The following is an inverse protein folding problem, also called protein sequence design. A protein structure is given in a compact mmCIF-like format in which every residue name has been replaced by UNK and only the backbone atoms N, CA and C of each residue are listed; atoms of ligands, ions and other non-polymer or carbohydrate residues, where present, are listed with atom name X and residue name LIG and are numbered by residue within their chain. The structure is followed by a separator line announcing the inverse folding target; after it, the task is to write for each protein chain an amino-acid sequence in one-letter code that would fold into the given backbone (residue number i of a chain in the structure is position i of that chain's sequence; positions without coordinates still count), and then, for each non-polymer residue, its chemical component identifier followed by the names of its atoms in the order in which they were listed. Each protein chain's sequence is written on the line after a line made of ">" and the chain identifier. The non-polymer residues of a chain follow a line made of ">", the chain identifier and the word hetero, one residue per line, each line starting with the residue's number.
data_IF_079386653795
#
_entry.id   IF_079386653795
#
_cell.length_a   1.000
_cell.length_b   1.000
_cell.length_c   1.000
_cell.angle_alpha   90.00
_cell.angle_beta   90.00
_cell.angle_gamma   90.00
#
_symmetry.space_group_name_H-M   'P 1'
#
loop_
_entity.id
_entity.type
_entity.pdbx_description
1 polymer ?
#
# COMPACT_ATOMS: atom_id res chain seq x y z
N UNK A 1 9.99 -8.21 -48.07
CA UNK A 1 8.92 -7.76 -47.65
C UNK A 1 8.69 -8.92 -46.37
N UNK A 2 8.90 -10.13 -46.61
CA UNK A 2 8.25 -10.91 -45.64
C UNK A 2 9.82 -11.30 -43.91
N UNK A 3 10.82 -11.20 -45.01
CA UNK A 3 12.28 -10.76 -43.77
C UNK A 3 12.38 -9.98 -43.44
N UNK A 4 11.85 -8.58 -43.20
CA UNK A 4 12.04 -7.36 -42.15
C UNK A 4 10.46 -7.72 -41.69
N UNK A 5 9.45 -8.51 -42.01
CA UNK A 5 8.78 -8.87 -40.95
C UNK A 5 9.02 -9.60 -39.96
N UNK A 6 9.49 -10.81 -40.19
CA UNK A 6 10.01 -11.86 -39.43
C UNK A 6 11.18 -11.12 -38.35
N UNK A 7 11.60 -10.31 -39.28
CA UNK A 7 12.62 -9.82 -37.65
C UNK A 7 12.37 -8.85 -37.15
N UNK A 8 10.92 -8.40 -37.17
CA UNK A 8 10.61 -7.69 -36.03
C UNK A 8 9.53 -8.81 -35.07
N UNK A 9 9.04 -9.62 -35.53
CA UNK A 9 8.45 -10.43 -34.87
C UNK A 9 9.69 -11.71 -33.87
N UNK A 10 10.78 -11.99 -33.73
CA UNK A 10 11.75 -12.23 -32.91
C UNK A 10 11.78 -11.13 -31.52
N UNK A 11 11.70 -9.86 -31.87
CA UNK A 11 12.41 -8.56 -31.25
C UNK A 11 11.25 -8.60 -29.92
N UNK A 12 10.46 -9.03 -29.71
CA UNK A 12 9.41 -8.96 -28.32
C UNK A 12 9.31 -9.77 -27.34
N UNK A 13 10.67 -10.75 -27.42
CA UNK A 13 10.22 -12.08 -26.34
C UNK A 13 10.75 -11.37 -24.90
N UNK A 14 11.62 -10.59 -24.72
CA UNK A 14 11.97 -10.90 -23.76
C UNK A 14 11.53 -10.03 -22.48
N UNK A 15 10.23 -8.99 -22.95
CA UNK A 15 9.78 -8.52 -21.64
C UNK A 15 8.91 -9.49 -21.37
N UNK A 16 8.27 -10.16 -21.87
CA UNK A 16 7.60 -11.27 -21.94
C UNK A 16 7.84 -12.83 -21.00
N UNK A 17 9.09 -13.13 -21.11
CA UNK A 17 9.92 -14.09 -20.96
C UNK A 17 10.47 -14.56 -19.41
N UNK A 18 10.85 -12.77 -19.37
CA UNK A 18 12.07 -13.04 -17.82
C UNK A 18 11.41 -13.42 -16.67
N UNK A 19 9.78 -13.51 -16.44
CA UNK A 19 9.71 -14.34 -15.07
C UNK A 19 10.71 -15.44 -14.72
N UNK A 20 11.27 -16.61 -15.73
CA UNK A 20 12.16 -17.13 -15.69
C UNK A 20 13.28 -16.78 -14.37
N UNK A 21 13.43 -15.80 -14.21
CA UNK A 21 14.98 -15.07 -13.45
C UNK A 21 14.36 -14.72 -12.36
N UNK A 22 12.99 -14.36 -11.97
CA UNK A 22 12.52 -14.56 -10.76
C UNK A 22 13.04 -15.13 -9.53
N UNK A 23 14.06 -13.93 -8.28
CA UNK A 23 14.67 -14.88 -7.03
C UNK A 23 13.87 -15.95 -6.59
N UNK A 24 14.46 -17.43 -6.42
CA UNK A 24 13.34 -18.14 -5.23
C UNK A 24 13.19 -17.66 -4.16
N UNK A 25 14.26 -16.88 -3.62
CA UNK A 25 14.29 -16.52 -2.24
C UNK A 25 13.56 -14.99 -1.86
N UNK A 26 13.21 -14.51 -1.04
CA UNK A 26 12.92 -13.19 -0.28
C UNK A 26 13.69 -12.81 -0.85
N UNK A 27 13.64 -11.14 -1.16
CA UNK A 27 14.77 -10.33 -1.10
C UNK A 27 14.19 -8.99 -0.14
N UNK A 28 15.48 -8.13 0.25
CA UNK A 28 14.77 -6.80 0.89
C UNK A 28 14.19 -6.17 -0.11
N UNK A 29 12.90 -5.56 1.01
CA UNK A 29 12.29 -3.99 0.34
C UNK A 29 12.97 -2.72 -0.96
N UNK A 30 12.13 -2.59 -1.71
CA UNK A 30 12.38 -2.06 -2.37
C UNK A 30 12.17 -0.37 -1.86
N UNK A 31 12.80 0.69 -1.30
CA UNK A 31 12.79 1.41 -0.77
C UNK A 31 14.50 2.48 -1.15
N UNK A 32 14.05 3.88 -0.77
CA UNK A 32 14.56 4.72 -0.85
C UNK A 32 14.58 5.68 -2.10
N UNK A 33 14.20 5.16 -3.20
CA UNK A 33 13.41 6.03 -3.83
C UNK A 33 12.05 7.01 -3.70
N UNK A 34 11.52 6.76 -2.83
CA UNK A 34 10.26 7.58 -2.23
C UNK A 34 11.21 9.11 -2.13
N UNK A 35 12.58 8.76 -1.45
CA UNK A 35 12.74 10.55 -0.79
C UNK A 35 13.25 11.54 -1.59
N UNK A 36 13.60 10.66 -3.07
CA UNK A 36 14.24 11.72 -4.29
C UNK A 36 13.16 12.37 -4.81
N UNK A 37 13.52 13.49 -5.20
CA UNK A 37 13.16 14.71 -5.68
C UNK A 37 11.78 13.97 -6.72
N UNK A 38 11.26 14.83 -6.94
CA UNK A 38 10.21 14.86 -8.78
C UNK A 38 10.95 15.67 -9.42
N UNK A 39 11.19 15.30 -10.47
CA UNK A 39 12.20 15.88 -11.31
C UNK A 39 11.65 15.43 -12.87
N UNK A 40 12.57 16.10 -13.96
CA UNK A 40 12.06 15.96 -15.07
C UNK A 40 12.73 14.74 -15.61
N UNK A 41 12.18 14.17 -16.54
CA UNK A 41 12.94 12.45 -17.18
C UNK A 41 14.11 12.53 -17.51
N UNK A 42 14.72 14.07 -18.25
CA UNK A 42 15.98 14.65 -18.73
C UNK A 42 16.95 13.91 -17.10
N UNK A 43 16.70 14.05 -16.71
CA UNK A 43 17.02 14.88 -14.84
C UNK A 43 17.33 13.12 -14.28
N UNK A 44 16.12 12.72 -14.69
CA UNK A 44 15.64 11.31 -13.66
C UNK A 44 16.74 10.46 -14.39
N UNK A 45 16.83 10.04 -15.59
CA UNK A 45 17.85 9.28 -16.09
C UNK A 45 19.43 9.32 -16.43
N UNK A 46 19.37 10.46 -15.66
CA UNK A 46 20.87 11.32 -15.79
C UNK A 46 22.26 9.67 -15.17
N UNK A 47 21.57 9.28 -14.29
CA UNK A 47 22.46 8.39 -13.57
C UNK A 47 22.41 6.95 -14.35
N UNK A 48 22.18 6.81 -15.13
CA UNK A 48 21.87 5.41 -15.71
C UNK A 48 22.45 5.92 -17.20
N UNK A 49 22.99 6.82 -17.49
CA UNK A 49 23.97 7.38 -18.98
C UNK A 49 24.86 6.59 -18.90
N UNK A 50 25.48 5.80 -17.95
CA UNK A 50 26.76 5.28 -18.06
C UNK A 50 26.02 3.47 -18.32
N UNK A 51 25.02 3.09 -18.05
CA UNK A 51 24.50 2.16 -18.31
C UNK A 51 23.83 2.10 -19.97
N UNK A 52 23.29 3.17 -20.18
CA UNK A 52 22.31 3.59 -21.40
C UNK A 52 23.24 4.57 -22.04
N UNK A 53 23.85 4.66 -23.00
CA UNK A 53 24.84 5.45 -23.67
C UNK A 53 24.01 6.26 -24.72
N UNK A 54 22.25 6.11 -24.87
CA UNK A 54 21.61 6.78 -25.52
C UNK A 54 20.14 6.92 -25.67
N UNK A 55 20.01 6.62 -23.93
CA UNK A 55 18.95 6.98 -22.94
C UNK A 55 18.28 8.22 -23.10
N UNK A 56 19.06 9.29 -23.30
CA UNK A 56 18.69 10.53 -23.81
C UNK A 56 18.08 10.94 -24.82
N UNK A 57 18.23 10.31 -26.23
CA UNK A 57 17.48 10.66 -27.31
C UNK A 57 16.14 9.47 -27.47
N UNK A 58 16.22 8.26 -26.34
CA UNK A 58 14.94 7.67 -26.54
C UNK A 58 13.68 8.41 -25.54
N UNK A 59 14.54 9.12 -24.53
CA UNK A 59 13.93 10.07 -23.51
C UNK A 59 12.94 11.37 -24.43
N UNK A 60 13.85 11.76 -25.35
CA UNK A 60 13.37 12.77 -26.38
C UNK A 60 12.59 12.49 -26.88
N UNK A 61 12.30 11.11 -27.56
CA UNK A 61 11.35 10.33 -28.42
C UNK A 61 9.94 10.17 -27.66
N UNK A 62 10.10 9.63 -26.54
CA UNK A 62 9.14 9.12 -25.99
C UNK A 62 8.69 10.28 -25.34
N UNK A 63 8.75 11.63 -25.10
CA UNK A 63 8.17 12.76 -25.63
C UNK A 63 7.47 13.45 -25.91
N UNK A 64 8.25 13.20 -27.28
CA UNK A 64 7.43 13.34 -28.93
C UNK A 64 5.88 12.67 -29.10
N UNK A 65 6.14 11.77 -28.41
CA UNK A 65 5.03 10.55 -28.62
C UNK A 65 3.72 11.10 -27.24
N UNK A 66 4.37 12.02 -26.27
CA UNK A 66 3.25 12.06 -25.42
C UNK A 66 2.58 12.64 -26.30
N UNK A 67 1.09 12.68 -25.18
CA UNK A 67 -0.39 13.85 -26.13
C UNK A 67 -0.77 14.83 -24.56
N UNK A 68 -0.59 16.15 -24.78
CA UNK A 68 -1.29 17.08 -23.66
C UNK A 68 -1.94 17.39 -24.07
N UNK A 69 -3.31 17.54 -23.14
CA UNK A 69 -3.19 17.75 -22.05
C UNK A 69 -3.18 15.75 -21.77
N UNK A 70 -2.63 15.29 -20.88
CA UNK A 70 -3.48 13.78 -20.98
C UNK A 70 -4.59 13.57 -19.91
N UNK A 71 -5.51 12.81 -20.40
CA UNK A 71 -6.77 12.91 -19.86
C UNK A 71 -6.90 12.00 -18.29
N UNK A 72 -5.58 11.92 -17.74
CA UNK A 72 -5.81 11.33 -16.73
C UNK A 72 -5.00 11.61 -15.69
N UNK A 73 -4.53 12.97 -15.91
CA UNK A 73 -3.67 14.11 -15.06
C UNK A 73 -2.09 13.26 -15.08
N UNK A 74 -1.69 12.86 -15.78
CA UNK A 74 -0.29 13.13 -15.95
C UNK A 74 0.29 13.96 -16.59
N UNK A 75 1.60 14.09 -16.07
CA UNK A 75 2.42 15.62 -15.96
C UNK A 75 3.16 14.66 -17.56
N UNK A 76 3.78 15.70 -18.61
CA UNK A 76 4.57 15.28 -19.77
C UNK A 76 5.80 14.41 -19.58
N UNK A 77 6.28 14.54 -18.51
CA UNK A 77 7.90 13.83 -17.67
C UNK A 77 7.05 12.13 -17.37
N UNK A 78 5.71 12.17 -16.44
CA UNK A 78 5.11 11.07 -16.09
C UNK A 78 4.88 10.24 -16.83
N UNK A 79 3.96 11.04 -18.44
CA UNK A 79 3.35 9.86 -19.29
C UNK A 79 4.89 9.50 -20.29
N UNK A 80 5.86 10.05 -20.19
CA UNK A 80 6.90 9.73 -21.09
C UNK A 80 8.27 8.75 -20.51
N UNK A 81 8.07 9.02 -18.93
CA UNK A 81 8.68 7.92 -18.19
C UNK A 81 7.94 6.49 -18.49
N UNK A 82 6.39 6.47 -18.50
CA UNK A 82 5.95 4.97 -19.09
C UNK A 82 6.25 4.80 -20.46
N UNK A 83 5.98 5.40 -21.32
CA UNK A 83 6.40 5.66 -22.35
C UNK A 83 7.46 4.96 -22.89
N UNK A 84 8.70 5.65 -22.32
CA UNK A 84 9.98 4.87 -22.20
C UNK A 84 10.11 3.67 -21.87
N UNK A 85 9.41 3.31 -20.55
CA UNK A 85 9.71 2.10 -19.87
C UNK A 85 9.43 1.08 -21.39
N UNK A 86 8.43 1.21 -22.01
CA UNK A 86 7.41 0.66 -22.95
C UNK A 86 7.71 0.38 -24.09
N UNK A 87 9.18 1.25 -24.87
CA UNK A 87 9.91 1.20 -25.56
C UNK A 87 10.87 0.53 -25.52
N UNK A 88 11.05 0.16 -27.41
CA UNK A 88 11.88 -1.12 -27.44
C UNK A 88 12.97 -1.07 -28.20
N UNK A 89 13.98 -1.10 -28.70
CA UNK A 89 15.28 -0.74 -29.46
C UNK A 89 16.08 -1.68 -29.30
N UNK A 90 17.55 -1.77 -30.45
CA UNK A 90 18.31 -2.86 -30.53
C UNK A 90 19.86 -2.15 -30.35
N UNK A 91 20.52 -2.81 -29.56
CA UNK A 91 20.16 -4.70 -28.68
C UNK A 91 18.85 -4.51 -27.91
N UNK A 92 17.88 -6.10 -27.84
CA UNK A 92 17.05 -5.53 -26.68
C UNK A 92 17.44 -5.82 -25.22
N UNK A 93 18.90 -6.07 -25.01
CA UNK A 93 19.07 -6.62 -24.06
C UNK A 93 19.71 -5.05 -23.05
N UNK A 94 19.59 -4.07 -23.99
CA UNK A 94 20.09 -2.69 -23.71
C UNK A 94 18.88 -2.19 -23.16
N UNK A 95 17.42 -2.47 -23.77
CA UNK A 95 16.40 -1.47 -22.89
C UNK A 95 16.22 -1.03 -21.41
N UNK A 96 15.31 -0.02 -21.60
CA UNK A 96 15.39 0.76 -20.18
C UNK A 96 14.43 -1.45 -19.36
N UNK A 97 13.74 -1.13 -19.69
CA UNK A 97 12.30 -2.25 -19.23
C UNK A 97 13.38 -3.54 -18.99
N UNK A 98 14.27 -4.10 -19.35
CA UNK A 98 14.95 -5.08 -19.51
C UNK A 98 16.10 -5.41 -18.49
N UNK A 99 16.62 -4.00 -18.60
CA UNK A 99 17.65 -3.67 -17.31
C UNK A 99 17.42 -3.52 -15.92
N UNK A 100 16.01 -2.63 -15.89
CA UNK A 100 15.06 -1.97 -14.82
C UNK A 100 15.08 -3.59 -13.96
N UNK A 101 13.79 -4.55 -14.51
CA UNK A 101 13.60 -5.60 -14.44
C UNK A 101 14.60 -6.36 -13.95
N UNK A 102 16.03 -6.60 -14.44
CA UNK A 102 17.06 -7.45 -13.93
C UNK A 102 17.62 -7.08 -12.78
N UNK A 103 17.39 -5.67 -12.76
CA UNK A 103 17.87 -4.71 -11.33
C UNK A 103 17.02 -5.18 -10.14
N UNK A 104 16.02 -4.81 -10.52
CA UNK A 104 14.99 -5.27 -9.26
C UNK A 104 14.99 -6.30 -9.19
N UNK A 105 14.71 -7.69 -10.08
CA UNK A 105 15.54 -8.81 -9.27
C UNK A 105 16.45 -9.70 -8.76
N UNK A 106 17.59 -8.35 -8.57
CA UNK A 106 19.55 -8.16 -8.07
C UNK A 106 19.06 -8.12 -6.52
N UNK A 107 20.18 -9.42 -5.99
CA UNK A 107 19.84 -9.50 -4.19
C UNK A 107 20.67 -8.32 -4.17
N UNK A 108 21.93 -7.39 -4.57
CA UNK A 108 22.05 -6.74 -4.54
C UNK A 108 21.34 -5.02 -4.85
N UNK A 109 20.84 -4.39 -3.60
CA UNK A 109 19.79 -3.91 -3.69
C UNK A 109 20.74 -2.33 -4.13
N UNK A 110 21.91 -2.02 -3.96
CA UNK A 110 23.08 -1.01 -3.78
C UNK A 110 22.91 -0.93 -5.75
N UNK A 111 22.37 -1.83 -6.34
CA UNK A 111 22.79 -1.49 -8.14
C UNK A 111 21.12 -0.64 -8.31
N UNK A 112 19.98 -0.85 -7.46
CA UNK A 112 18.55 0.40 -7.77
C UNK A 112 18.66 1.62 -7.34
N UNK A 113 20.23 2.06 -6.68
CA UNK A 113 20.17 3.41 -5.96
C UNK A 113 20.48 3.99 -7.87
N UNK A 114 20.72 4.30 -8.96
CA UNK A 114 20.82 4.93 -10.05
C UNK A 114 19.92 5.04 -10.51
N UNK A 115 19.08 4.09 -10.57
CA UNK A 115 17.70 4.21 -10.65
C UNK A 115 16.51 4.51 -9.85
N UNK A 116 16.68 5.20 -8.94
CA UNK A 116 16.19 5.78 -7.91
C UNK A 116 15.20 6.95 -8.36
N UNK A 117 15.53 7.97 -8.71
CA UNK A 117 15.33 9.16 -10.25
C UNK A 117 13.99 8.36 -10.97
N UNK A 118 14.84 7.35 -11.50
CA UNK A 118 13.86 7.29 -12.80
C UNK A 118 12.42 6.19 -12.23
N UNK A 119 12.87 5.60 -10.81
CA UNK A 119 11.60 4.85 -10.39
C UNK A 119 10.50 5.97 -9.45
N UNK A 120 11.21 6.95 -9.08
CA UNK A 120 10.44 8.08 -8.50
C UNK A 120 9.13 8.95 -9.03
N UNK A 121 9.94 9.01 -10.75
CA UNK A 121 8.85 9.52 -11.95
C UNK A 121 7.84 8.12 -12.39
N UNK A 122 8.56 7.22 -12.51
CA UNK A 122 7.86 6.04 -13.31
C UNK A 122 6.90 5.56 -12.38
N UNK A 123 7.16 5.40 -10.70
CA UNK A 123 5.88 5.15 -10.06
C UNK A 123 4.78 5.61 -9.48
N UNK A 124 5.24 7.10 -9.59
CA UNK A 124 4.76 7.66 -9.65
C UNK A 124 3.41 8.60 -10.45
N UNK A 125 3.82 8.01 -11.94
CA UNK A 125 2.77 8.08 -13.11
C UNK A 125 1.67 6.82 -12.65
N UNK A 126 2.42 5.63 -12.29
CA UNK A 126 1.88 4.45 -12.12
C UNK A 126 0.91 4.62 -10.96
N UNK A 127 0.97 5.12 -9.73
CA UNK A 127 0.26 5.39 -8.93
C UNK A 127 -0.82 6.50 -8.73
N UNK A 128 -1.06 7.14 -10.03
CA UNK A 128 -1.58 8.19 -10.75
C UNK A 128 -2.90 7.31 -11.36
N UNK A 129 -2.34 6.56 -11.94
CA UNK A 129 -3.34 5.79 -12.65
C UNK A 129 -4.46 5.10 -12.37
N UNK A 130 -5.34 4.84 -12.29
CA UNK A 130 -6.14 3.76 -11.72
C UNK A 130 -6.03 2.27 -11.63
N UNK A 131 -6.02 2.18 -10.78
CA UNK A 131 -6.11 0.85 -10.26
C UNK A 131 -7.57 -0.12 -10.83
N UNK A 132 -7.31 -1.44 -11.76
CA UNK A 132 -7.99 -2.60 -12.04
C UNK A 132 -8.28 -3.82 -11.82
N UNK A 133 -8.56 -4.19 -10.93
CA UNK A 133 -9.71 -5.32 -10.22
C UNK A 133 -9.77 -6.26 -11.65
N UNK A 134 -8.86 -7.23 -12.28
CA UNK A 134 -9.34 -8.28 -13.34
C UNK A 134 -8.79 -9.25 -13.65
N UNK A 135 -8.61 -10.55 -14.56
CA UNK A 135 -7.92 -11.27 -14.65
C UNK A 135 -6.97 -10.97 -15.68
N UNK A 136 -5.66 -11.16 -16.09
CA UNK A 136 -4.91 -10.76 -16.58
C UNK A 136 -3.79 -12.19 -17.09
N UNK A 137 -3.49 -12.63 -18.58
CA UNK A 137 -2.28 -13.49 -18.58
C UNK A 137 -1.14 -13.52 -18.92
N UNK A 138 -0.39 -13.87 -18.86
CA UNK A 138 1.34 -13.68 -19.25
C UNK A 138 1.89 -14.99 -19.78
N UNK A 139 2.21 -15.19 -20.91
CA UNK A 139 2.41 -16.46 -21.47
C UNK A 139 4.09 -16.69 -21.23
N UNK A 140 4.55 -18.02 -21.12
CA UNK A 140 6.24 -17.98 -21.27
C UNK A 140 6.71 -19.61 -22.06
N UNK A 141 7.46 -19.61 -22.39
CA UNK A 141 7.71 -20.02 -23.63
C UNK A 141 8.94 -21.33 -22.67
N UNK A 142 8.76 -21.94 -21.37
CA UNK A 142 8.58 -23.10 -20.79
C UNK A 142 8.19 -23.52 -19.90
N UNK A 143 8.30 -24.13 -19.04
CA UNK A 143 7.42 -25.16 -17.89
C UNK A 143 7.83 -24.77 -16.47
N UNK A 144 7.44 -23.74 -15.74
CA UNK A 144 7.49 -23.07 -14.77
C UNK A 144 6.42 -23.34 -13.56
N UNK A 145 5.54 -24.95 -13.71
CA UNK A 145 4.51 -25.31 -13.42
C UNK A 145 4.91 -25.84 -11.87
N UNK A 146 6.44 -26.36 -11.92
CA UNK A 146 6.98 -27.10 -10.44
C UNK A 146 7.26 -25.95 -9.61
N UNK A 147 7.57 -24.84 -10.54
CA UNK A 147 8.32 -24.07 -9.86
C UNK A 147 7.32 -23.04 -8.47
N UNK A 148 5.76 -23.02 -9.00
CA UNK A 148 4.87 -22.48 -8.24
C UNK A 148 3.74 -23.08 -7.62
N UNK A 149 4.70 -23.44 -6.10
CA UNK A 149 3.91 -24.56 -5.23
C UNK A 149 2.46 -23.91 -4.31
N UNK A 150 1.59 -24.41 -4.48
CA UNK A 150 0.39 -23.81 -3.57
C UNK A 150 0.30 -23.68 -2.09
N UNK A 151 2.03 -24.07 -1.14
CA UNK A 151 1.78 -23.73 -0.09
C UNK A 151 2.63 -22.69 0.46
N UNK A 152 3.17 -22.11 -0.39
CA UNK A 152 4.09 -20.72 -0.09
C UNK A 152 3.71 -19.48 -1.06
N UNK A 153 3.52 -18.43 -0.28
CA UNK A 153 3.24 -17.36 -1.50
C UNK A 153 4.54 -16.76 -1.98
N UNK A 154 4.79 -16.27 -3.45
CA UNK A 154 5.65 -15.72 -4.33
C UNK A 154 5.89 -14.43 -4.67
N UNK A 155 7.14 -13.67 -4.73
CA UNK A 155 6.61 -12.56 -5.20
C UNK A 155 7.56 -11.86 -6.95
N UNK A 156 7.03 -11.80 -7.36
CA UNK A 156 7.43 -10.89 -8.71
C UNK A 156 8.01 -9.63 -8.73
N UNK A 157 9.25 -9.46 -8.78
CA UNK A 157 10.03 -8.34 -8.27
C UNK A 157 10.19 -7.59 -9.23
N UNK A 158 10.35 -7.86 -10.46
CA UNK A 158 10.24 -7.17 -11.99
C UNK A 158 9.00 -6.49 -12.21
N UNK A 159 8.67 -5.72 -13.06
CA UNK A 159 7.43 -4.96 -13.27
C UNK A 159 6.97 -6.12 -14.28
N UNK A 160 5.82 -6.83 -14.51
CA UNK A 160 5.10 -7.94 -15.15
C UNK A 160 4.13 -6.78 -16.16
N UNK A 161 4.49 -6.93 -17.80
CA UNK A 161 3.55 -6.32 -18.78
C UNK A 161 2.62 -7.73 -18.83
N UNK A 162 1.23 -7.60 -18.88
CA UNK A 162 0.15 -9.09 -19.10
C UNK A 162 -0.44 -7.82 -19.77
N UNK A 163 -1.46 -9.27 -20.86
CA UNK A 163 -2.82 -8.84 -21.31
C UNK A 163 -4.13 -9.17 -20.86
N UNK A 164 -5.21 -8.91 -21.29
CA UNK A 164 -6.68 -9.42 -20.22
C UNK A 164 -6.98 -10.27 -21.52
N UNK A 165 -6.80 -10.08 -23.02
CA UNK A 165 -6.92 -10.73 -24.54
C UNK A 165 -6.22 -11.98 -24.37
N UNK A 166 -7.07 -12.90 -24.32
CA UNK A 166 -6.40 -14.55 -24.70
C UNK A 166 -5.65 -14.51 -25.94
N UNK A 167 -6.88 -13.55 -26.98
CA UNK A 167 -6.58 -14.04 -28.60
C UNK A 167 -5.03 -13.64 -28.76
N UNK A 168 -4.37 -12.65 -28.05
CA UNK A 168 -2.96 -12.27 -28.10
C UNK A 168 -2.00 -13.06 -27.50
N UNK A 169 -3.06 -14.22 -26.54
CA UNK A 169 -1.83 -15.34 -26.29
C UNK A 169 -1.46 -16.42 -27.34
N UNK A 170 -2.28 -16.66 -28.38
CA UNK A 170 -1.76 -17.42 -29.06
C UNK A 170 -0.79 -17.54 -30.49
N UNK A 171 -0.44 -15.93 -30.19
CA UNK A 171 0.67 -15.38 -31.18
C UNK A 171 1.72 -16.41 -30.78
N UNK A 172 2.25 -16.35 -31.52
CA UNK A 172 4.16 -17.00 -31.40
C UNK A 172 4.85 -15.94 -30.57
N UNK A 173 4.64 -14.83 -30.46
CA UNK A 173 4.99 -13.93 -29.73
C UNK A 173 5.11 -14.32 -28.14
N UNK A 174 3.89 -14.34 -27.89
CA UNK A 174 3.71 -14.30 -25.68
C UNK A 174 3.89 -15.78 -25.79
N UNK A 175 2.81 -16.66 -26.14
CA UNK A 175 2.95 -18.47 -25.83
C UNK A 175 2.99 -18.76 -27.00
N UNK A 176 2.41 -19.22 -28.01
CA UNK A 176 2.39 -19.90 -29.21
C UNK A 176 1.89 -20.73 -28.62
N UNK A 177 1.66 -21.62 -29.95
CA UNK A 177 0.41 -22.93 -29.88
C UNK A 177 1.16 -24.12 -29.70
N UNK A 178 2.55 -24.23 -30.21
CA UNK A 178 3.08 -25.47 -29.66
C UNK A 178 4.44 -25.61 -28.99
N UNK A 179 5.39 -26.31 -28.35
CA UNK A 179 6.29 -26.36 -27.51
C UNK A 179 6.10 -26.65 -26.10
N UNK A 180 6.67 -26.70 -25.28
CA UNK A 180 6.73 -26.55 -23.58
C UNK A 180 6.51 -25.19 -23.24
N UNK A 181 5.31 -24.62 -22.31
CA UNK A 181 4.93 -23.41 -22.16
C UNK A 181 4.13 -23.29 -21.00
N UNK A 182 4.54 -22.45 -20.50
CA UNK A 182 3.59 -22.01 -18.96
C UNK A 182 2.67 -20.71 -19.28
N UNK A 183 1.43 -20.97 -18.88
CA UNK A 183 0.50 -20.12 -18.81
C UNK A 183 -0.01 -19.23 -17.53
N UNK A 184 -0.09 -17.99 -16.88
CA UNK A 184 -0.14 -17.45 -15.78
C UNK A 184 -1.33 -16.90 -16.18
N UNK A 185 -2.53 -17.38 -15.87
CA UNK A 185 -3.50 -16.96 -15.24
C UNK A 185 -3.64 -16.08 -13.76
N UNK A 186 -3.87 -14.90 -13.68
CA UNK A 186 -3.45 -13.95 -12.71
C UNK A 186 -4.66 -13.00 -12.39
N UNK A 187 -5.52 -13.22 -11.32
CA UNK A 187 -6.34 -12.14 -10.64
C UNK A 187 -5.39 -11.45 -10.09
N UNK A 188 -5.87 -10.27 -10.63
CA UNK A 188 -4.85 -9.02 -10.12
C UNK A 188 -6.11 -8.09 -9.40
N UNK A 189 -5.43 -7.29 -8.57
CA UNK A 189 -6.29 -6.21 -7.80
C UNK A 189 -5.62 -4.98 -8.20
N UNK A 190 -4.14 -4.66 -8.17
CA UNK A 190 -3.98 -3.55 -8.60
C UNK A 190 -3.07 -3.58 -10.00
N UNK A 191 -3.74 -3.30 -10.91
CA UNK A 191 -3.31 -3.58 -12.34
C UNK A 191 -3.51 -1.92 -13.01
N UNK A 192 -2.15 -1.54 -13.83
CA UNK A 192 -2.35 -0.44 -14.23
C UNK A 192 -2.47 -0.73 -15.76
N UNK A 193 -3.39 0.02 -16.48
CA UNK A 193 -3.78 0.31 -17.59
C UNK A 193 -2.99 1.43 -18.16
N UNK A 194 -1.71 1.14 -19.03
CA UNK A 194 -0.60 1.75 -19.86
C UNK A 194 -1.00 2.24 -20.84
N UNK A 195 -1.92 1.36 -21.89
CA UNK A 195 -2.33 1.56 -22.65
C UNK A 195 -2.11 3.25 -23.78
N UNK A 196 -2.77 4.18 -22.93
CA UNK A 196 -2.13 5.48 -23.66
C UNK A 196 -1.50 6.20 -23.39
N UNK A 197 -0.24 5.92 -22.40
CA UNK A 197 0.81 6.30 -22.23
C UNK A 197 1.70 5.32 -22.83
N UNK A 198 1.48 3.78 -23.17
CA UNK A 198 2.34 2.91 -24.28
C UNK A 198 3.20 3.03 -25.82
N UNK A 199 4.75 2.91 -25.46
CA UNK A 199 4.93 3.30 -27.14
C UNK A 199 4.09 2.15 -27.72
N UNK A 200 3.32 0.99 -27.44
CA UNK A 200 3.06 -0.14 -28.52
C UNK A 200 1.47 0.23 -28.16
N UNK A 201 0.56 1.08 -28.56
CA UNK A 201 -0.80 1.24 -28.80
C UNK A 201 -1.65 0.57 -29.05
N UNK A 202 -1.23 -0.69 -29.64
CA UNK A 202 -1.62 -1.43 -30.36
C UNK A 202 -2.25 -2.97 -29.20
N UNK A 203 -1.39 -3.10 -28.22
CA UNK A 203 -1.33 -3.64 -27.08
C UNK A 203 -2.18 -2.95 -26.06
N UNK A 204 -3.36 -4.35 -25.38
CA UNK A 204 -3.86 -3.82 -24.33
C UNK A 204 -3.16 -3.89 -22.98
N UNK A 205 -2.45 -2.83 -23.03
CA UNK A 205 -1.31 -3.55 -21.90
C UNK A 205 -1.84 -3.31 -20.70
N UNK A 206 -1.85 -4.33 -19.65
CA UNK A 206 -1.63 -4.28 -18.25
C UNK A 206 -0.61 -4.39 -17.32
N UNK A 207 -0.25 -3.40 -16.88
CA UNK A 207 1.43 -3.33 -15.78
C UNK A 207 0.82 -3.99 -14.71
N UNK A 208 1.65 -5.14 -13.87
CA UNK A 208 2.02 -5.16 -12.33
C UNK A 208 2.89 -4.24 -11.87
N UNK A 209 2.89 -4.09 -11.19
CA UNK A 209 3.71 -3.26 -9.78
C UNK A 209 4.70 -4.49 -9.52
N UNK A 210 6.20 -3.48 -9.33
CA UNK A 210 7.28 -4.16 -9.01
C UNK A 210 7.13 -4.55 -7.49
N UNK A 211 7.63 -6.16 -7.72
CA UNK A 211 7.47 -6.55 -5.71
C UNK A 211 5.83 -6.74 -5.23
N UNK A 212 5.06 -7.55 -6.56
CA UNK A 212 4.03 -7.66 -6.45
C UNK A 212 4.12 -9.11 -5.85
N UNK A 213 2.97 -9.44 -4.89
CA UNK A 213 2.86 -10.65 -4.34
C UNK A 213 1.73 -12.01 -4.41
N UNK A 214 2.29 -12.73 -4.89
CA UNK A 214 1.25 -13.63 -5.16
C UNK A 214 0.66 -15.11 -4.21
N UNK A 215 -0.13 -15.52 -4.41
CA UNK A 215 -0.90 -17.37 -4.32
C UNK A 215 -1.28 -18.05 -5.02
N UNK A 216 -0.27 -19.17 -5.39
CA UNK A 216 -1.07 -19.90 -6.57
C UNK A 216 -2.49 -20.75 -5.62
N UNK A 217 -3.06 -20.60 -7.01
CA UNK A 217 -4.82 -21.11 -6.56
C UNK A 217 -4.89 -22.88 -7.02
N UNK A 218 -4.11 -22.64 -8.35
CA UNK A 218 -3.96 -23.95 -8.74
C UNK A 218 -3.56 -24.11 -9.75
N UNK A 219 -2.93 -25.49 -10.56
CA UNK A 219 -2.17 -25.93 -11.48
C UNK A 219 -2.48 -27.03 -12.18
N UNK A 220 -2.84 -26.71 -13.77
CA UNK A 220 -3.05 -28.14 -14.42
C UNK A 220 -2.24 -28.16 -16.16
N UNK A 221 -2.21 -29.15 -16.48
CA UNK A 221 -1.75 -29.53 -17.80
C UNK A 221 -2.94 -29.70 -18.92
N UNK A 222 -2.81 -28.77 -19.98
CA UNK A 222 -3.73 -28.07 -20.50
C UNK A 222 -3.47 -29.83 -21.65
N UNK A 223 -2.81 -30.35 -21.69
CA UNK A 223 -1.82 -31.17 -22.82
C UNK A 223 -1.08 -30.53 -23.80
N UNK A 224 -0.51 -31.04 -24.89
CA UNK A 224 0.90 -30.46 -25.82
C UNK A 224 1.33 -29.67 -25.44
N UNK A 225 2.05 -29.55 -24.27
CA UNK A 225 3.39 -28.93 -23.56
C UNK A 225 2.78 -27.62 -22.86
N UNK A 226 1.12 -27.71 -22.46
CA UNK A 226 1.00 -26.21 -22.38
C UNK A 226 0.53 -26.26 -20.41
N UNK A 227 1.23 -25.86 -20.03
CA UNK A 227 0.93 -25.49 -18.51
C UNK A 227 0.27 -24.55 -18.03
N UNK A 228 -0.91 -24.47 -17.29
CA UNK A 228 -1.69 -23.18 -16.99
C UNK A 228 -1.35 -23.24 -15.32
N UNK A 229 -0.93 -22.25 -14.81
CA UNK A 229 -0.65 -21.70 -13.24
C UNK A 229 -1.80 -20.56 -13.21
N UNK A 230 -2.31 -20.99 -12.07
CA UNK A 230 -3.38 -20.16 -11.51
C UNK A 230 -3.13 -19.34 -10.37
N UNK A 231 -2.94 -18.24 -10.12
CA UNK A 231 -2.75 -17.11 -9.02
C UNK A 231 -3.54 -15.85 -9.03
N UNK A 232 -3.49 -15.51 -7.68
CA UNK A 232 -4.20 -14.57 -6.87
C UNK A 232 -2.96 -13.33 -6.47
N UNK A 233 -3.22 -12.18 -6.71
CA UNK A 233 -2.39 -11.08 -6.07
C UNK A 233 -2.79 -11.16 -4.76
N UNK A 234 -1.99 -10.75 -3.79
CA UNK A 234 -2.31 -10.89 -1.96
C UNK A 234 -1.63 -9.43 -1.55
N UNK A 235 -1.88 -8.95 -0.83
CA UNK A 235 -0.97 -7.92 -0.01
C UNK A 235 -0.21 -8.77 0.75
N UNK A 236 1.03 -8.22 1.04
CA UNK A 236 1.94 -8.73 1.75
C UNK A 236 1.83 -8.46 2.98
N UNK A 237 2.39 -9.09 4.18
CA UNK A 237 2.06 -9.09 5.37
C UNK A 237 3.22 -7.79 5.81
N UNK A 238 4.05 -7.52 4.78
CA UNK A 238 4.86 -5.52 4.58
C UNK A 238 5.06 -5.55 3.82
N UNK A 239 5.61 -4.58 4.12
CA UNK A 239 5.22 -3.69 2.46
C UNK A 239 6.99 -3.64 1.77
N UNK A 240 6.99 -4.02 0.67
CA UNK A 240 7.81 -4.97 -0.55
C UNK A 240 8.42 -3.44 -1.28
N UNK A 241 7.86 -2.78 -1.55
CA UNK A 241 7.27 -1.56 -2.20
C UNK A 241 7.19 -0.39 -1.45
N UNK A 242 7.91 0.71 -1.89
CA UNK A 242 7.23 1.71 -0.83
C UNK A 242 6.65 2.76 -1.84
N UNK A 243 5.41 3.41 -0.83
CA UNK A 243 5.06 4.25 -1.92
C UNK A 243 5.56 5.63 -2.54
N UNK A 244 5.53 6.24 -3.59
CA UNK A 244 6.72 7.14 -4.52
C UNK A 244 6.24 8.49 -3.64
N UNK A 245 5.52 9.10 -2.87
CA UNK A 245 4.97 10.39 -2.09
C UNK A 245 5.77 10.18 -0.58
N UNK A 246 6.72 10.60 -0.68
CA UNK A 246 7.16 11.34 0.97
C UNK A 246 6.40 11.56 1.95
N UNK A 247 6.07 10.99 2.93
CA UNK A 247 5.75 11.77 4.03
C UNK A 247 6.76 12.72 4.60
N UNK A 248 6.84 13.52 4.26
CA UNK A 248 7.17 14.98 4.74
C UNK A 248 6.76 14.83 6.06
N UNK A 249 7.60 15.46 7.51
CA UNK A 249 7.09 15.64 8.58
C UNK A 249 5.95 16.54 8.90
N UNK A 250 5.20 16.67 8.03
CA UNK A 250 3.56 16.57 8.06
C UNK A 250 2.59 15.30 7.88
N UNK A 251 2.35 15.31 9.01
CA UNK A 251 0.99 14.47 9.15
C UNK A 251 0.26 13.91 7.96
N UNK A 252 0.17 12.84 7.61
CA UNK A 252 -0.99 12.07 6.71
C UNK A 252 -1.98 12.07 5.99
N UNK A 253 -2.41 13.44 5.62
CA UNK A 253 -3.43 14.11 5.07
C UNK A 253 -3.51 14.44 3.53
N UNK A 254 -2.50 14.02 2.77
CA UNK A 254 -2.34 14.76 1.49
C UNK A 254 -2.32 13.59 0.09
N UNK A 255 -2.01 12.24 0.73
CA UNK A 255 -2.15 11.70 -0.78
C UNK A 255 -3.49 11.21 -0.64
N UNK A 256 -4.55 12.13 -0.96
CA UNK A 256 -5.95 11.95 -1.60
C UNK A 256 -6.44 13.66 -2.02
N UNK A 257 -5.74 13.87 -3.01
CA UNK A 257 -5.44 14.92 -3.80
C UNK A 257 -5.39 15.15 -5.23
N UNK A 258 -5.52 13.73 -5.76
CA UNK A 258 -5.08 13.94 -7.06
C UNK A 258 -5.87 12.92 -8.28
N UNK A 259 -7.56 13.05 -7.55
CA UNK A 259 -8.32 12.50 -8.61
C UNK A 259 -9.82 12.52 -8.10
N UNK A 260 -10.20 13.77 -9.51
CA UNK A 260 -11.69 14.62 -9.59
C UNK A 260 -11.12 14.44 -11.49
N UNK A 261 -11.99 13.51 -11.34
CA UNK A 261 -13.28 13.20 -11.60
C UNK A 261 -13.93 11.45 -11.53
N UNK A 262 -14.44 11.21 -10.37
CA UNK A 262 -15.46 10.38 -10.70
C UNK A 262 -16.05 10.19 -9.01
N UNK A 263 -17.43 10.21 -8.57
CA UNK A 263 -17.65 10.36 -7.19
C UNK A 263 -17.45 9.03 -6.45
N UNK A 264 -15.82 9.11 -5.57
CA UNK A 264 -15.47 8.37 -4.74
C UNK A 264 -16.59 9.01 -3.51
N UNK A 265 -17.39 7.84 -2.83
CA UNK A 265 -17.21 8.37 -1.38
C UNK A 265 -15.70 8.54 -0.57
N UNK A 266 -15.95 10.01 0.10
CA UNK A 266 -14.56 9.98 0.89
C UNK A 266 -15.13 9.53 2.03
N UNK A 267 -13.93 8.49 1.88
CA UNK A 267 -13.87 7.45 3.21
C UNK A 267 -13.70 8.21 4.51
N UNK A 268 -14.49 8.17 5.75
CA UNK A 268 -14.23 8.79 6.69
C UNK A 268 -13.11 7.82 7.42
N UNK A 269 -12.14 8.89 8.03
CA UNK A 269 -10.63 8.84 8.89
C UNK A 269 -10.78 9.14 9.80
N UNK A 270 -10.87 8.49 10.95
CA UNK A 270 -10.83 8.79 12.74
C UNK A 270 -8.96 8.39 13.16
N UNK A 271 -8.54 9.70 13.93
CA UNK A 271 -7.39 8.92 14.33
C UNK A 271 -7.31 9.88 15.71
N UNK A 272 -7.48 8.06 16.56
CA UNK A 272 -6.96 8.06 18.03
C UNK A 272 -5.45 7.39 18.31
N UNK A 273 -5.48 8.66 19.61
CA UNK A 273 -4.17 8.51 20.14
C UNK A 273 -4.54 7.70 21.50
N UNK A 274 -3.49 6.81 21.94
CA UNK A 274 -4.38 6.48 22.97
C UNK A 274 -3.20 6.36 24.08
N UNK A 275 -3.29 7.42 25.20
CA UNK A 275 -2.57 7.76 26.32
C UNK A 275 -2.90 7.29 27.33
N UNK A 276 -1.59 6.77 28.85
CA UNK A 276 -1.94 6.43 29.90
C UNK A 276 -0.79 5.72 29.90
N UNK A 277 -0.62 5.65 31.37
CA UNK A 277 0.87 5.15 32.46
C UNK A 277 1.69 4.39 32.11
N UNK A 278 2.74 3.72 32.26
CA UNK A 278 3.09 2.50 31.89
C UNK A 278 2.48 0.82 32.84
N UNK A 279 2.41 -0.17 32.04
CA UNK A 279 1.73 -1.24 32.36
C UNK A 279 0.24 -0.93 33.01
N UNK A 280 -0.59 0.17 32.04
CA UNK A 280 -1.98 0.53 31.78
C UNK A 280 -2.45 -0.72 30.82
N UNK A 281 -1.46 -1.10 30.22
CA UNK A 281 -2.04 -2.41 29.36
C UNK A 281 -2.48 -2.06 27.46
N UNK A 282 -2.04 -0.63 27.41
CA UNK A 282 -2.04 0.54 25.97
C UNK A 282 -1.86 -0.53 24.78
N UNK A 283 -0.80 -1.14 24.91
CA UNK A 283 -0.25 -2.11 23.61
C UNK A 283 -1.05 -3.63 23.54
N UNK A 284 -1.12 -3.93 25.01
CA UNK A 284 -1.91 -5.48 24.98
C UNK A 284 -3.62 -5.29 24.09
N UNK A 285 -3.77 -3.91 24.74
CA UNK A 285 -5.00 -3.83 24.25
C UNK A 285 -5.37 -3.53 22.57
N UNK A 286 -4.09 -2.76 22.20
CA UNK A 286 -4.09 -2.65 20.74
C UNK A 286 -4.06 -3.63 20.11
N UNK A 287 -2.91 -4.66 20.43
CA UNK A 287 -2.34 -6.24 19.80
C UNK A 287 -3.72 -7.02 20.12
N UNK A 288 -4.53 -6.76 21.08
CA UNK A 288 -5.53 -8.09 21.30
C UNK A 288 -6.55 -7.74 19.93
N UNK A 289 -6.69 -6.03 20.01
CA UNK A 289 -7.72 -5.74 19.25
C UNK A 289 -7.21 -6.16 17.65
N UNK A 290 -6.52 -5.43 17.38
CA UNK A 290 -5.79 -5.69 15.56
C UNK A 290 -5.29 -7.66 15.16
N UNK A 291 -5.03 -8.19 16.33
CA UNK A 291 -4.92 -9.50 16.08
C UNK A 291 -5.78 -10.74 16.46
N UNK A 292 -7.02 -9.91 17.07
CA UNK A 292 -7.91 -10.68 17.64
C UNK A 292 -6.91 -12.18 18.68
N UNK A 293 -5.87 -11.86 18.90
CA UNK A 293 -4.90 -12.95 20.30
C UNK A 293 -4.57 -12.57 21.23
N UNK A 294 -4.80 -12.27 22.38
CA UNK A 294 -4.09 -11.83 23.57
C UNK A 294 -2.50 -12.72 23.46
N UNK A 295 -1.23 -11.73 23.89
CA UNK A 295 -0.20 -12.23 23.99
C UNK A 295 -0.06 -13.25 25.28
N UNK A 296 0.63 -13.68 25.71
CA UNK A 296 1.37 -15.11 26.08
C UNK A 296 2.84 -14.56 26.88
N UNK A 297 3.34 -13.61 26.08
CA UNK A 297 4.65 -13.18 26.78
C UNK A 297 4.30 -11.25 26.24
N UNK A 298 4.59 -10.54 27.31
CA UNK A 298 4.72 -9.28 27.08
C UNK A 298 6.70 -8.60 26.79
N UNK A 299 6.39 -8.67 25.00
CA UNK A 299 7.51 -7.82 24.53
C UNK A 299 7.21 -6.62 24.46
N UNK A 300 8.18 -5.90 25.38
CA UNK A 300 8.41 -4.19 25.54
C UNK A 300 8.37 -4.09 23.71
N UNK A 301 7.40 -3.59 23.27
CA UNK A 301 7.42 -2.69 22.22
C UNK A 301 7.46 -1.16 22.10
N UNK A 302 8.39 -1.13 20.66
CA UNK A 302 8.78 0.74 20.57
C UNK A 302 7.59 0.99 19.86
N UNK A 303 7.06 2.03 19.81
CA UNK A 303 5.72 2.88 19.02
C UNK A 303 5.42 2.05 18.39
N UNK A 304 4.30 2.44 18.14
CA UNK A 304 3.79 1.23 17.11
C UNK A 304 2.33 2.35 16.34
N UNK A 305 2.27 2.57 15.19
CA UNK A 305 1.16 2.97 14.38
C UNK A 305 0.51 2.26 13.55
N UNK A 306 -1.12 1.82 13.55
CA UNK A 306 -1.87 0.79 13.37
C UNK A 306 -3.04 1.37 12.32
N UNK A 307 -2.70 1.36 10.94
CA UNK A 307 -4.47 1.70 10.35
C UNK A 307 -5.51 0.15 10.13
N UNK A 308 -6.62 0.78 10.35
CA UNK A 308 -7.33 -0.34 10.08
C UNK A 308 -8.85 -0.14 9.57
N UNK A 309 -9.79 -0.84 8.86
CA UNK A 309 -10.78 -0.07 8.52
C UNK A 309 -12.01 -0.84 9.00
N UNK A 310 -13.01 0.24 9.84
CA UNK A 310 -13.92 -0.85 10.69
C UNK A 310 -15.06 -0.11 9.97
N UNK A 311 -16.04 -1.34 10.13
CA UNK A 311 -17.45 -0.74 9.48
C UNK A 311 -18.41 -0.55 10.70
N UNK A 312 -19.03 0.48 10.50
CA UNK A 312 -20.00 1.26 11.34
C UNK A 312 -20.69 1.87 10.66
N UNK A 313 -22.77 1.50 10.95
CA UNK A 313 -23.32 1.59 10.55
C UNK A 313 -23.31 1.40 8.88
N UNK A 314 -22.59 0.05 8.50
CA UNK A 314 -22.46 0.42 7.11
C UNK A 314 -21.37 0.92 6.16
N UNK A 315 -20.67 1.75 6.90
CA UNK A 315 -20.14 3.13 6.34
C UNK A 315 -18.28 2.12 6.58
N UNK A 316 -18.12 1.96 5.78
CA UNK A 316 -16.39 1.41 6.41
C UNK A 316 -15.44 2.98 6.81
N UNK A 317 -14.92 2.89 7.63
CA UNK A 317 -13.64 3.67 8.56
C UNK A 317 -12.57 3.69 8.77
N UNK A 318 -12.09 4.43 8.30
CA UNK A 318 -10.44 4.45 8.67
C UNK A 318 -10.10 4.56 9.78
N UNK A 319 -10.08 3.49 10.67
CA UNK A 319 -9.03 4.13 12.26
C UNK A 319 -7.83 4.30 12.39
N UNK A 320 -6.83 5.33 12.41
CA UNK A 320 -5.44 4.95 13.10
C UNK A 320 -5.13 5.25 14.36
N UNK A 321 -4.88 4.60 14.92
CA UNK A 321 -4.35 4.00 16.00
C UNK A 321 -2.77 4.18 16.73
N UNK A 322 -2.67 5.32 17.72
CA UNK A 322 -1.09 5.99 18.08
C UNK A 322 -1.12 5.22 19.10
N UNK A 323 -0.37 4.21 19.80
CA UNK A 323 0.57 4.21 20.76
C UNK A 323 1.68 5.05 21.45
N UNK A 324 0.98 6.05 22.24
CA UNK A 324 1.99 7.03 22.49
C UNK A 324 2.20 7.33 24.21
N UNK A 325 3.29 7.02 25.12
CA UNK A 325 3.68 7.10 26.50
C UNK A 325 4.27 8.99 26.39
N UNK A 326 3.10 9.66 27.29
CA UNK A 326 3.91 10.75 27.73
C UNK A 326 3.24 11.79 28.69
N UNK A 327 3.62 12.67 29.17
CA UNK A 327 3.24 13.98 30.49
C UNK A 327 2.15 15.16 29.17
N UNK A 328 2.72 15.36 28.20
CA UNK A 328 2.55 15.86 27.23
C UNK A 328 1.93 16.01 26.20
N UNK A 329 0.64 15.31 26.18
CA UNK A 329 -0.46 15.73 25.48
C UNK A 329 -1.45 16.76 26.10
N UNK A 330 -1.44 16.65 27.24
CA UNK A 330 -2.02 17.39 28.13
C UNK A 330 -1.96 19.14 28.17
N UNK A 331 -0.36 19.58 27.31
CA UNK A 331 -0.31 20.83 26.93
C UNK A 331 -0.34 21.23 25.89
N UNK A 332 -0.83 20.94 24.45
CA UNK A 332 -1.17 20.40 23.01
C UNK A 332 -2.63 20.30 22.78
N UNK A 333 -2.81 19.64 23.24
CA UNK A 333 -4.54 19.44 22.91
C UNK A 333 -5.91 19.70 23.49
N UNK A 334 -5.84 21.07 23.72
CA UNK A 334 -7.23 21.74 24.40
C UNK A 334 -8.96 21.56 23.94
N UNK A 335 -9.00 20.82 22.40
CA UNK A 335 -10.10 20.96 21.53
C UNK A 335 -10.42 19.82 21.03
N UNK A 336 -9.74 18.66 21.46
CA UNK A 336 -9.99 17.22 21.25
C UNK A 336 -10.72 16.60 22.11
N UNK A 337 -11.81 15.44 21.34
CA UNK A 337 -12.55 15.01 22.24
C UNK A 337 -11.92 13.42 22.95
N UNK A 338 -12.23 13.64 24.62
CA UNK A 338 -11.51 12.46 25.15
C UNK A 338 -12.55 11.35 25.71
N UNK A 339 -11.63 10.25 25.58
CA UNK A 339 -12.55 8.80 25.61
C UNK A 339 -12.05 8.30 27.18
N UNK A 340 -12.57 8.04 28.25
CA UNK A 340 -11.72 7.41 29.14
C UNK A 340 -12.35 5.72 29.19
N UNK A 341 -10.93 5.37 29.31
CA UNK A 341 -11.31 4.04 28.95
C UNK A 341 -10.51 3.11 30.43
N UNK A 342 -11.21 2.39 31.20
CA UNK A 342 -11.00 1.32 32.78
C UNK A 342 -10.43 -0.17 31.63
N UNK A 343 -9.11 -0.43 31.91
CA UNK A 343 -8.81 -1.42 31.41
C UNK A 343 -8.35 -2.67 32.74
N UNK A 344 -8.64 -3.93 32.43
CA UNK A 344 -8.30 -4.80 33.01
C UNK A 344 -9.31 -5.27 33.94
N UNK A 345 -10.85 -4.95 33.44
CA UNK A 345 -12.22 -5.41 34.43
C UNK A 345 -11.96 -6.92 35.19
N UNK A 346 -11.58 -7.50 33.84
CA UNK A 346 -11.50 -9.21 35.00
C UNK A 346 -10.52 -9.55 36.05
N UNK A 347 -9.80 -8.19 36.31
CA UNK A 347 -8.90 -8.29 37.76
C UNK A 347 -9.67 -7.80 38.47
N UNK A 348 -11.17 -7.18 38.61
CA UNK A 348 -12.25 -6.79 39.38
C UNK A 348 -12.69 -7.83 39.55
N UNK A 349 -13.79 -8.59 38.29
CA UNK A 349 -14.84 -9.49 38.43
C UNK A 349 -14.24 -10.92 39.09
N UNK A 350 -12.99 -11.13 38.52
CA UNK A 350 -12.34 -12.42 39.33
C UNK A 350 -12.05 -12.64 40.74
N UNK A 351 -12.35 -11.84 41.26
CA UNK A 351 -11.94 -11.76 42.60
C UNK A 351 -12.49 -12.94 43.46
N UNK A 352 -11.68 -13.58 43.93
CA UNK A 352 -11.90 -14.77 44.75
C UNK A 352 -12.69 -14.30 46.24
N UNK A 353 -14.23 -14.63 46.20
CA UNK A 353 -15.25 -14.51 47.56
C UNK A 353 -13.75 -14.59 49.00
N UNK A 354 -13.85 -13.70 49.49
CA UNK A 354 -13.13 -13.58 50.75
C UNK A 354 -12.05 -12.94 50.94
N UNK A 355 -10.88 -12.59 49.83
CA UNK A 355 -9.75 -11.72 49.90
C UNK A 355 -10.24 -9.87 49.98
N UNK A 356 -10.56 -9.76 50.94
CA UNK A 356 -10.85 -8.18 50.93
C UNK A 356 -9.78 -7.66 51.40
N UNK A 357 -8.91 -8.36 52.26
CA UNK A 357 -7.71 -7.77 53.09
C UNK A 357 -6.41 -8.09 52.47
N UNK A 358 -5.94 -8.52 51.79
CA UNK A 358 -4.69 -8.92 51.32
C UNK A 358 -3.88 -8.16 50.44
N UNK A 359 -4.37 -6.97 50.11
CA UNK A 359 -3.17 -6.48 49.40
C UNK A 359 -2.98 -5.03 50.14
N UNK A 360 -1.53 -5.23 50.82
CA UNK A 360 -0.99 -3.91 51.55
C UNK A 360 -0.74 -2.50 50.73
N UNK A 361 -0.29 -2.87 49.63
CA UNK A 361 0.05 -1.99 48.08
C UNK A 361 -0.67 -2.26 47.21
N UNK A 362 -1.90 -2.40 47.13
CA UNK A 362 -2.90 -2.38 45.71
C UNK A 362 -4.25 -2.05 46.37
N UNK A 363 -3.94 -0.35 45.78
CA UNK A 363 -5.44 0.51 45.68
C UNK A 363 -6.58 -0.66 45.39
N UNK A 364 -7.89 -0.93 46.13
CA UNK A 364 -9.14 -1.40 45.59
C UNK A 364 -9.58 -0.91 44.01
N UNK A 365 -9.46 -2.27 43.14
CA UNK A 365 -10.03 -2.02 42.23
C UNK A 365 -10.67 -0.82 41.88
N UNK A 366 -11.02 0.03 40.62
CA UNK A 366 -12.00 1.50 40.62
C UNK A 366 -13.76 0.38 39.90
N UNK A 367 -14.37 1.17 40.77
CA UNK A 367 -15.35 0.39 40.63
C UNK A 367 -16.23 1.52 39.30
N UNK A 368 -17.39 0.89 38.38
CA UNK A 368 -17.19 1.64 37.59
C UNK A 368 -18.47 3.28 37.95
N UNK A 369 -18.46 3.05 38.84
CA UNK A 369 -19.34 4.65 39.93
C UNK A 369 -17.67 5.60 39.87
N UNK A 370 -16.66 5.37 39.99
CA UNK A 370 -15.50 6.16 39.88
C UNK A 370 -14.77 6.38 39.12
N UNK A 371 -14.98 5.11 37.79
CA UNK A 371 -14.75 5.31 36.72
C UNK A 371 -15.80 6.78 35.89
N UNK A 372 -17.08 6.47 36.25
CA UNK A 372 -17.76 7.37 36.15
C UNK A 372 -17.77 8.98 36.78
N UNK A 373 -17.34 9.37 37.69
CA UNK A 373 -17.00 10.19 38.54
C UNK A 373 -15.94 10.77 37.74
N UNK A 374 -14.71 10.31 37.91
CA UNK A 374 -13.26 10.55 36.81
C UNK A 374 -13.86 11.39 35.55
N UNK A 375 -14.13 10.57 34.77
CA UNK A 375 -14.82 10.69 33.47
C UNK A 375 -15.68 12.30 33.23
N UNK A 376 -16.43 12.98 34.59
CA UNK A 376 -16.84 13.96 34.74
C UNK A 376 -16.06 15.11 34.94
N UNK A 377 -15.11 14.72 35.50
CA UNK A 377 -13.86 15.28 36.47
C UNK A 377 -13.08 15.35 35.44
N UNK A 378 -12.77 15.23 34.59
CA UNK A 378 -11.43 15.28 33.55
C UNK A 378 -12.62 15.76 31.85
N UNK A 379 -13.50 15.79 31.99
CA UNK A 379 -14.44 16.32 30.73
C UNK A 379 -14.03 15.14 29.44
N UNK A 380 -14.29 14.30 30.12
CA UNK A 380 -14.05 13.10 28.92
C UNK A 380 -15.83 13.16 28.54
N UNK A 381 -15.99 12.80 27.29
CA UNK A 381 -17.49 12.56 26.25
C UNK A 381 -17.23 11.25 27.06
N UNK A 382 -17.44 10.15 26.71
CA UNK A 382 -17.59 9.03 27.07
C UNK A 382 -16.61 8.24 27.74
N UNK A 383 -17.01 7.19 29.33
CA UNK A 383 -16.45 6.03 29.92
C UNK A 383 -16.54 5.40 29.22
N UNK A 384 -15.53 3.90 29.48
CA UNK A 384 -15.62 2.72 28.67
C UNK A 384 -14.79 1.45 29.41
N UNK A 385 -15.42 0.27 30.14
CA UNK A 385 -14.39 -0.42 30.64
C UNK A 385 -14.21 -1.50 29.59
N UNK A 386 -13.12 -2.02 29.27
CA UNK A 386 -12.57 -3.33 29.30
C UNK A 386 -11.69 -4.33 29.87
N UNK A 387 -11.96 -5.40 29.16
CA UNK A 387 -10.27 -6.50 29.64
C UNK A 387 -9.88 -6.93 28.04
N UNK A 388 -8.80 -6.36 27.61
CA UNK A 388 -8.18 -7.28 26.62
C UNK A 388 -7.87 -8.97 27.05
N UNK A 389 -7.74 -9.25 28.00
CA UNK A 389 -7.61 -10.56 28.32
C UNK A 389 -9.18 -11.78 27.68
N UNK A 390 -10.31 -11.00 28.37
CA UNK A 390 -11.58 -11.44 28.08
C UNK A 390 -12.06 -10.94 26.55
N UNK A 391 -11.20 -10.07 26.00
CA UNK A 391 -12.33 -9.16 24.95
C UNK A 391 -13.21 -8.24 24.88
N UNK A 392 -13.52 -8.45 26.21
CA UNK A 392 -14.73 -7.63 27.06
C UNK A 392 -14.52 -6.39 26.46
N UNK A 393 -15.48 -5.88 25.86
CA UNK A 393 -15.87 -4.27 25.80
C UNK A 393 -14.86 -3.37 24.95
N UNK A 394 -13.86 -4.10 24.28
CA UNK A 394 -13.11 -3.99 23.01
C UNK A 394 -13.56 -3.11 21.98
N UNK A 395 -14.42 -3.82 21.22
CA UNK A 395 -15.24 -3.22 20.37
C UNK A 395 -15.70 -1.81 20.01
N UNK A 396 -16.26 -2.31 21.52
CA UNK A 396 -17.42 -0.94 22.14
C UNK A 396 -16.58 0.14 22.01
N UNK A 397 -15.50 0.55 22.76
CA UNK A 397 -14.30 1.50 22.98
C UNK A 397 -13.70 2.30 21.35
N UNK A 398 -13.52 1.26 20.36
CA UNK A 398 -13.01 1.89 19.30
C UNK A 398 -14.01 2.39 18.00
N UNK A 399 -15.36 1.69 18.53
CA UNK A 399 -16.66 2.31 17.70
C UNK A 399 -16.94 3.58 18.43
N UNK A 400 -16.85 3.52 19.96
CA UNK A 400 -17.26 5.09 20.34
C UNK A 400 -16.29 6.02 19.86
N UNK A 401 -14.92 5.84 20.10
CA UNK A 401 -14.00 6.53 19.45
C UNK A 401 -14.28 7.34 17.97
N UNK A 402 -14.90 6.33 17.11
CA UNK A 402 -15.59 6.85 15.77
C UNK A 402 -16.93 7.44 16.16
N UNK A 403 -17.58 6.88 16.82
CA UNK A 403 -19.09 7.94 16.93
C UNK A 403 -19.09 9.38 17.66
N UNK A 404 -17.79 9.38 18.66
CA UNK A 404 -17.57 10.48 19.66
C UNK A 404 -17.14 12.05 18.91
N UNK A 405 -16.94 12.39 17.82
CA UNK A 405 -16.56 13.60 17.10
C UNK A 405 -16.87 14.66 17.61
N UNK A 406 -16.93 15.34 18.28
CA UNK A 406 -17.03 16.77 18.48
C UNK A 406 -15.35 17.83 17.66
N UNK A 407 -15.86 18.19 16.74
CA UNK A 407 -15.27 19.20 15.94
C UNK A 407 -16.29 19.82 15.83
N UNK A 408 -16.73 21.75 15.77
CA UNK A 408 -17.85 22.28 16.11
C UNK A 408 -18.36 22.27 14.69
N UNK A 409 -19.48 22.60 14.21
CA UNK A 409 -20.01 22.59 12.88
C UNK A 409 -19.81 24.20 12.47
N UNK A 410 -19.00 24.05 11.09
CA UNK A 410 -19.18 25.63 10.24
C UNK A 410 -20.02 26.22 10.61
N UNK A 411 -20.34 27.22 11.06
CA UNK A 411 -21.41 27.99 10.76
C UNK A 411 -20.72 29.08 9.91
N UNK A 412 -21.03 29.20 8.57
CA UNK A 412 -20.99 30.62 7.84
C UNK A 412 -22.09 31.47 8.36
N UNK A 413 -21.34 32.83 9.00
CA UNK A 413 -22.26 34.40 8.42
C UNK A 413 -21.22 35.04 8.34
N UNK A 414 -21.33 35.38 7.09
CA UNK A 414 -21.17 36.84 6.51
C UNK A 414 -22.06 38.19 7.33
N UNK A 415 -20.99 39.23 7.56
CA UNK A 415 -22.04 40.52 7.80
C UNK A 415 -22.47 40.56 9.22
N UNK A 416 -22.10 41.87 9.74
CA UNK A 416 -22.91 42.70 10.30
C UNK A 416 -22.44 42.72 11.77
N UNK A 417 -22.50 43.72 12.43
CA UNK A 417 -22.50 43.87 14.17
C UNK A 417 -21.97 43.34 14.95
N UNK A 418 -20.79 44.25 15.31
CA UNK A 418 -21.11 45.63 16.68
C UNK A 418 -21.07 45.13 17.82
N UNK A 419 -20.19 46.08 18.94
CA UNK A 419 -20.23 46.02 20.43
C UNK A 419 -19.30 44.96 21.52
N UNK A 420 -18.01 45.75 21.63
CA UNK A 420 -17.71 46.05 22.81
C UNK A 420 -17.75 44.52 23.98
N UNK A 421 -16.50 44.77 24.40
CA UNK A 421 -16.43 44.26 25.90
C UNK A 421 -15.24 45.20 26.97
N UNK A 422 -16.34 45.27 27.57
CA UNK A 422 -15.63 46.99 28.93
C UNK A 422 -14.73 45.83 29.54
N UNK A 423 -13.69 46.98 29.92
CA UNK A 423 -12.69 46.56 31.08
C UNK A 423 -13.90 45.87 32.74
N UNK A 424 -12.62 45.28 33.46
CA UNK A 424 -12.35 45.69 34.60
C UNK A 424 -13.60 44.31 35.56
N UNK A 425 -13.07 43.61 36.63
CA UNK A 425 -11.59 43.98 37.56
C UNK A 425 -10.88 42.49 37.48
#
# INVERSE_FOLDING_TARGET
>A
MAAKYVDNEMKRNLRYSDIQNEPKKMLLPVAGYQNMPLISLELAVKPLEHLMPQIQQHVWIAKQNCQEPTADGLTEDESASIQLYTMEWEPSSQCLYYLLNQTLRSEDRQQLKPWFSYLKLLLTALYKLPSVKCVVWRGIKTDLSDEYLKVKPFVWWGMSSCTDSLEIMESEQFLGKTGTRTLFNIECENGKIIKPHSYYKAENEILLLPATQFKVLGKTNAGNGLHIVHVREILPPYVLLQTPFVNDGLTSSTVTALTASSTVLKQRLVKCVIVGDGAVGKTVLLQTYLTNLYPDLLVPTVFEQHTIDIIIDGESVGLHLVDTWLPEVQYFCSRVPIILIGTKIDLRDNRPLGEENLCKDRSAPITQLEGEALRKQIGAVKYYECSAKTKTGLSIIFEGAILNPKVPQVIDYLNGFGFQQRKHA
#
